data_IF_723573746671
#
_entry.id   IF_723573746671
#
_cell.length_a   1.000
_cell.length_b   1.000
_cell.length_c   1.000
_cell.angle_alpha   90.00
_cell.angle_beta   90.00
_cell.angle_gamma   90.00
#
_symmetry.space_group_name_H-M   'P 1'
#
loop_
_entity.id
_entity.type
_entity.pdbx_description
1 polymer ?
#
# COMPACT_ATOMS: atom_id res chain seq x y z
N UNK A 1 -4.79 -13.89 -8.90
CA UNK A 1 -5.24 -14.66 -10.14
C UNK A 1 -4.45 -14.69 -11.26
N UNK A 2 -4.33 -13.56 -11.77
CA UNK A 2 -3.52 -13.46 -13.11
C UNK A 2 -2.09 -14.47 -13.09
N UNK A 3 -1.49 -14.13 -12.08
CA UNK A 3 0.04 -14.48 -11.72
C UNK A 3 -0.19 -16.21 -12.09
N UNK A 4 -1.64 -16.38 -10.94
CA UNK A 4 -1.52 -18.12 -10.80
C UNK A 4 -1.68 -18.73 -12.50
N UNK A 5 -2.62 -18.70 -12.92
CA UNK A 5 -2.95 -18.52 -14.38
C UNK A 5 -2.00 -18.57 -15.64
N UNK A 6 -0.83 -17.60 -15.06
CA UNK A 6 0.15 -17.28 -16.22
C UNK A 6 1.50 -18.41 -15.59
N UNK A 7 1.77 -18.58 -14.24
CA UNK A 7 2.60 -20.06 -13.78
C UNK A 7 1.94 -21.34 -14.01
N UNK A 8 0.67 -21.14 -14.04
CA UNK A 8 0.03 -22.54 -13.96
C UNK A 8 0.47 -23.36 -15.67
N UNK A 9 0.39 -22.16 -16.56
CA UNK A 9 -0.01 -22.50 -17.92
C UNK A 9 1.44 -22.53 -18.65
N UNK A 10 2.91 -21.78 -17.91
CA UNK A 10 4.29 -22.27 -17.86
C UNK A 10 4.47 -23.77 -17.33
N UNK A 11 3.92 -23.66 -16.27
CA UNK A 11 3.99 -25.55 -15.67
C UNK A 11 3.82 -26.34 -16.39
N UNK A 12 2.34 -26.25 -16.92
CA UNK A 12 1.94 -27.03 -17.94
C UNK A 12 2.21 -27.21 -19.69
N UNK A 13 2.71 -26.43 -19.72
CA UNK A 13 3.24 -25.64 -21.35
C UNK A 13 2.10 -25.66 -22.27
N UNK A 14 1.25 -24.69 -21.26
CA UNK A 14 0.01 -24.45 -22.70
C UNK A 14 -0.01 -22.98 -23.20
N UNK A 15 -0.72 -22.93 -24.39
CA UNK A 15 -0.66 -21.25 -24.38
C UNK A 15 -2.15 -21.05 -23.55
N UNK A 16 -2.41 -19.59 -23.26
CA UNK A 16 -3.01 -18.76 -22.74
C UNK A 16 -3.46 -17.57 -23.16
N UNK A 17 -4.64 -17.10 -22.92
CA UNK A 17 -4.89 -15.70 -23.41
C UNK A 17 -5.94 -15.20 -21.67
N UNK A 18 -5.37 -14.34 -21.41
CA UNK A 18 -6.32 -13.49 -20.03
C UNK A 18 -6.73 -12.27 -20.36
N UNK A 19 -7.78 -12.05 -20.48
CA UNK A 19 -8.39 -10.86 -20.83
C UNK A 19 -8.77 -10.09 -19.11
N UNK A 20 -8.61 -9.01 -19.02
CA UNK A 20 -8.42 -8.10 -17.80
C UNK A 20 -9.05 -6.70 -18.13
N UNK A 21 -10.48 -6.85 -17.72
CA UNK A 21 -11.71 -5.38 -17.94
C UNK A 21 -10.63 -4.18 -17.27
N UNK A 22 -10.34 -4.40 -15.97
CA UNK A 22 -9.40 -3.54 -15.13
C UNK A 22 -7.83 -4.32 -15.06
N UNK A 23 -6.66 -3.62 -15.17
CA UNK A 23 -5.90 -3.71 -15.37
C UNK A 23 -5.34 -4.32 -13.78
N UNK A 24 -4.46 -5.28 -13.18
CA UNK A 24 -3.96 -5.56 -12.34
C UNK A 24 -2.42 -5.55 -12.43
N UNK A 25 -1.41 -5.42 -11.36
CA UNK A 25 -0.15 -5.77 -11.23
C UNK A 25 0.15 -6.50 -12.25
N UNK A 26 1.74 -6.10 -12.94
CA UNK A 26 2.04 -7.04 -14.22
C UNK A 26 3.31 -7.32 -14.10
N UNK A 27 3.47 -7.42 -12.64
CA UNK A 27 5.05 -7.53 -12.71
C UNK A 27 5.80 -9.37 -12.47
N UNK A 28 4.64 -10.31 -12.95
CA UNK A 28 4.70 -11.31 -13.42
C UNK A 28 4.78 -11.11 -15.14
N UNK A 29 4.45 -10.69 -15.74
CA UNK A 29 4.42 -10.50 -17.01
C UNK A 29 5.82 -9.69 -17.45
N UNK A 30 6.12 -9.23 -16.56
CA UNK A 30 7.70 -8.49 -16.11
C UNK A 30 8.48 -8.87 -16.17
N UNK A 31 8.82 -10.16 -15.22
CA UNK A 31 9.61 -11.33 -14.43
C UNK A 31 9.55 -12.40 -15.86
N UNK A 32 8.47 -12.46 -16.36
CA UNK A 32 8.37 -13.71 -17.79
C UNK A 32 9.41 -12.97 -18.71
N UNK A 33 8.86 -11.86 -19.22
CA UNK A 33 9.58 -11.04 -20.14
C UNK A 33 10.85 -11.09 -19.99
N UNK A 34 11.54 -10.45 -18.79
CA UNK A 34 13.38 -10.67 -18.57
C UNK A 34 13.25 -12.09 -18.42
N UNK A 35 12.64 -13.28 -18.11
CA UNK A 35 13.37 -14.58 -18.46
C UNK A 35 12.99 -14.77 -20.01
N UNK A 36 12.71 -14.05 -20.92
CA UNK A 36 13.11 -14.11 -22.62
C UNK A 36 11.31 -15.17 -23.02
N UNK A 37 10.51 -15.14 -21.95
CA UNK A 37 9.58 -15.70 -21.99
C UNK A 37 8.15 -15.11 -23.07
N UNK A 38 7.95 -16.10 -24.45
CA UNK A 38 6.81 -15.01 -25.34
C UNK A 38 5.50 -14.74 -24.85
N UNK A 39 5.62 -13.74 -24.25
CA UNK A 39 4.44 -12.91 -22.79
C UNK A 39 4.09 -11.42 -23.77
N UNK A 40 2.94 -11.18 -24.21
CA UNK A 40 2.82 -9.50 -24.75
C UNK A 40 1.39 -9.34 -24.35
N UNK A 41 1.28 -8.02 -24.15
CA UNK A 41 0.27 -7.15 -23.96
C UNK A 41 -1.15 -6.47 -25.35
N UNK A 42 -2.00 -7.02 -26.09
CA UNK A 42 -2.57 -6.73 -27.10
C UNK A 42 -4.09 -5.91 -26.14
N UNK A 43 -4.35 -4.65 -26.09
CA UNK A 43 -4.92 -3.68 -25.13
C UNK A 43 -5.54 -4.59 -23.81
N UNK A 44 -6.41 -4.88 -23.72
CA UNK A 44 -6.89 -5.33 -22.21
C UNK A 44 -6.47 -7.27 -22.44
N UNK A 45 -5.81 -8.02 -23.76
CA UNK A 45 -5.48 -9.39 -23.38
C UNK A 45 -4.31 -9.15 -23.21
N UNK A 46 -3.73 -10.55 -22.08
CA UNK A 46 -2.22 -10.95 -22.24
C UNK A 46 -2.74 -12.14 -22.48
N UNK A 47 -1.17 -12.45 -23.73
CA UNK A 47 -1.22 -13.66 -24.80
C UNK A 47 0.15 -14.32 -24.30
N UNK A 48 0.02 -15.43 -23.35
CA UNK A 48 1.22 -16.16 -22.83
C UNK A 48 1.03 -17.33 -23.77
N UNK A 49 2.52 -17.83 -24.32
CA UNK A 49 2.75 -18.88 -25.03
C UNK A 49 3.72 -19.99 -23.84
N UNK A 50 2.95 -20.89 -23.04
CA UNK A 50 3.96 -21.41 -21.81
C UNK A 50 4.00 -22.72 -22.17
N UNK A 51 4.28 -22.90 -23.40
CA UNK A 51 4.72 -24.06 -24.51
C UNK A 51 6.47 -23.85 -24.56
N UNK A 52 7.00 -22.81 -24.68
CA UNK A 52 8.24 -22.34 -24.84
C UNK A 52 9.13 -22.22 -23.64
N UNK A 53 10.47 -22.48 -23.85
CA UNK A 53 11.74 -22.85 -22.80
C UNK A 53 11.47 -21.07 -21.78
N UNK A 54 11.60 -21.08 -21.41
CA UNK A 54 12.57 -19.67 -20.52
C UNK A 54 14.03 -20.06 -19.86
N UNK A 55 14.32 -18.46 -19.96
CA UNK A 55 15.86 -18.78 -19.62
C UNK A 55 16.18 -18.45 -18.27
N UNK A 56 16.73 -19.08 -17.30
CA UNK A 56 17.58 -18.81 -16.28
C UNK A 56 18.23 -17.69 -16.22
N UNK A 57 17.50 -16.32 -15.48
CA UNK A 57 18.22 -15.32 -15.31
C UNK A 57 18.87 -15.07 -13.84
N UNK A 58 19.54 -14.06 -13.62
CA UNK A 58 19.50 -13.35 -12.02
C UNK A 58 18.52 -11.89 -12.09
N UNK A 59 17.76 -12.15 -11.23
CA UNK A 59 16.43 -11.33 -10.94
C UNK A 59 16.96 -10.31 -9.63
N UNK A 60 17.15 -9.12 -9.83
CA UNK A 60 17.35 -7.97 -8.47
C UNK A 60 15.74 -7.67 -8.37
N UNK A 61 15.32 -8.04 -7.54
CA UNK A 61 14.06 -7.74 -7.08
C UNK A 61 13.88 -6.23 -6.51
N UNK A 62 13.15 -4.95 -6.87
CA UNK A 62 13.34 -3.74 -5.86
C UNK A 62 12.92 -4.56 -4.54
N UNK A 63 13.08 -2.81 -3.87
CA UNK A 63 11.97 -2.75 -2.33
C UNK A 63 10.98 -2.62 -2.47
N UNK A 64 10.08 -3.56 -1.92
CA UNK A 64 8.70 -3.54 -1.32
C UNK A 64 8.03 -1.89 -1.32
N UNK A 65 7.22 -1.69 -2.06
CA UNK A 65 6.44 -0.38 -2.49
C UNK A 65 5.04 -0.42 -1.00
N UNK A 66 4.76 -1.76 -0.63
CA UNK A 66 3.94 -0.82 0.47
C UNK A 66 5.02 -1.45 1.71
N UNK A 67 6.17 -1.71 1.96
CA UNK A 67 7.04 -1.60 3.23
C UNK A 67 7.31 -0.02 3.07
N UNK A 68 7.73 0.49 1.73
CA UNK A 68 7.85 1.92 1.86
C UNK A 68 6.73 2.76 1.65
N UNK A 69 5.43 2.22 1.42
CA UNK A 69 4.47 3.54 1.70
C UNK A 69 4.36 3.66 3.79
N UNK A 70 4.62 3.35 4.48
CA UNK A 70 4.57 3.08 5.55
C UNK A 70 5.85 4.50 5.85
N UNK A 71 6.96 3.94 5.69
CA UNK A 71 7.80 5.40 5.52
C UNK A 71 7.67 6.27 5.14
N UNK A 72 6.78 6.34 4.12
CA UNK A 72 6.76 7.66 2.96
C UNK A 72 5.66 8.22 4.03
N UNK A 73 4.89 7.79 4.84
CA UNK A 73 3.68 8.24 5.13
C UNK A 73 4.53 8.60 6.76
N UNK A 74 5.34 7.96 7.68
CA UNK A 74 5.77 8.52 8.13
C UNK A 74 7.11 9.85 8.08
N UNK A 75 7.77 10.19 7.34
CA UNK A 75 8.21 11.17 6.53
C UNK A 75 7.29 12.58 6.44
N UNK A 76 5.62 12.25 5.69
CA UNK A 76 4.87 13.52 6.05
C UNK A 76 4.42 13.85 7.48
N UNK A 77 3.85 12.72 8.22
CA UNK A 77 3.34 13.17 9.09
C UNK A 77 4.14 13.80 10.06
N UNK A 78 5.81 13.26 10.31
CA UNK A 78 6.89 13.81 11.29
C UNK A 78 7.84 14.99 10.63
N UNK A 79 7.19 15.43 9.53
CA UNK A 79 7.62 16.41 8.76
C UNK A 79 9.82 16.07 8.23
N UNK A 80 9.88 14.50 8.53
CA UNK A 80 11.13 14.10 8.24
C UNK A 80 11.34 14.19 6.41
N UNK A 81 12.48 14.08 5.94
CA UNK A 81 12.65 13.84 4.89
C UNK A 81 14.01 13.07 4.56
N UNK A 82 13.28 11.86 5.00
CA UNK A 82 14.36 10.95 4.48
C UNK A 82 14.35 9.68 3.05
N UNK A 83 15.43 9.82 2.76
CA UNK A 83 15.05 9.27 1.42
C UNK A 83 15.21 8.01 1.33
N UNK A 84 14.15 7.18 0.76
CA UNK A 84 14.32 6.04 0.32
C UNK A 84 14.76 5.05 -0.53
N UNK A 85 15.57 4.66 -0.17
CA UNK A 85 16.65 4.29 -1.95
C UNK A 85 16.32 3.06 -2.31
N UNK A 86 15.97 2.63 -3.86
CA UNK A 86 15.75 1.72 -4.72
C UNK A 86 14.20 0.80 -4.54
N UNK A 87 13.20 1.84 -4.20
CA UNK A 87 12.01 1.24 -3.95
C UNK A 87 11.54 1.16 -5.40
N UNK A 88 10.57 0.09 -5.83
CA UNK A 88 9.93 -0.17 -6.64
C UNK A 88 9.38 0.45 -7.42
N UNK A 89 8.99 1.14 -8.25
CA UNK A 89 8.32 1.87 -8.94
C UNK A 89 7.15 2.01 -10.07
N UNK A 90 6.93 0.69 -9.94
CA UNK A 90 5.80 0.23 -10.85
C UNK A 90 4.63 0.84 -10.89
N UNK A 91 3.71 1.16 -12.04
CA UNK A 91 2.82 2.32 -11.95
C UNK A 91 1.01 1.43 -11.95
N UNK A 92 1.62 0.29 -11.56
CA UNK A 92 0.86 -0.43 -11.28
C UNK A 92 0.42 -0.85 -9.85
N UNK A 93 1.42 -0.25 -8.98
CA UNK A 93 1.39 -0.19 -7.72
C UNK A 93 1.73 1.05 -6.74
N UNK A 94 1.68 1.90 -7.40
CA UNK A 94 2.44 3.49 -7.28
C UNK A 94 0.93 4.44 -7.13
N UNK A 95 0.14 4.09 -7.25
CA UNK A 95 -1.22 4.81 -7.03
C UNK A 95 -1.24 5.94 -5.71
N UNK A 96 -0.38 5.20 -4.65
CA UNK A 96 -0.40 6.02 -3.32
C UNK A 96 0.37 6.93 -3.42
N UNK A 97 1.39 7.45 -4.53
CA UNK A 97 2.26 8.44 -4.48
C UNK A 97 1.16 9.62 -5.14
N UNK A 98 0.13 9.13 -6.10
CA UNK A 98 -0.56 10.05 -6.46
C UNK A 98 -1.79 11.12 -5.49
N UNK A 99 -2.02 9.58 -4.69
CA UNK A 99 -3.07 10.50 -3.25
C UNK A 99 -2.84 11.06 -2.58
N UNK A 100 -1.02 10.89 -2.39
CA UNK A 100 -0.40 11.72 -1.35
C UNK A 100 -0.32 13.07 -2.15
N UNK A 101 -0.47 13.30 -3.19
CA UNK A 101 0.48 14.84 -4.33
C UNK A 101 -1.06 15.30 -3.71
N UNK A 102 -2.53 14.74 -4.23
CA UNK A 102 -3.44 15.32 -3.52
C UNK A 102 -4.00 15.73 -2.60
N UNK A 103 -3.32 14.81 -2.01
CA UNK A 103 -3.39 15.68 -0.12
C UNK A 103 -2.72 16.69 0.06
N UNK A 104 -1.53 17.09 -0.91
CA UNK A 104 -0.91 18.07 -0.86
C UNK A 104 0.63 17.43 -0.39
N UNK A 105 1.10 16.81 -0.25
CA UNK A 105 2.32 16.15 -0.20
C UNK A 105 3.49 16.29 -1.86
N UNK A 106 4.87 16.57 -1.32
CA UNK A 106 5.50 17.02 -2.58
C UNK A 106 6.48 15.64 -2.87
N UNK A 107 6.79 14.76 -3.39
CA UNK A 107 7.13 13.74 -3.80
C UNK A 107 7.91 13.94 -4.70
N UNK A 108 9.27 13.32 -4.75
CA UNK A 108 10.31 13.17 -5.55
C UNK A 108 10.70 11.78 -5.66
N UNK A 109 10.76 11.56 -7.33
CA UNK A 109 11.65 10.40 -7.65
C UNK A 109 13.15 10.79 -7.77
N UNK A 110 14.00 10.23 -7.54
CA UNK A 110 15.75 10.31 -8.14
C UNK A 110 15.90 8.80 -8.26
N UNK A 111 16.91 8.79 -8.96
CA UNK A 111 18.24 7.89 -9.75
C UNK A 111 16.75 6.35 -10.37
N UNK A 112 16.37 7.10 -11.27
CA UNK A 112 15.12 6.04 -11.70
C UNK A 112 15.45 5.23 -12.38
N UNK A 113 15.52 4.32 -12.37
CA UNK A 113 16.29 2.82 -13.46
C UNK A 113 15.38 1.84 -13.76
N UNK A 114 15.61 1.08 -14.40
CA UNK A 114 14.80 -0.28 -14.56
C UNK A 114 16.12 -1.28 -14.56
N UNK A 115 15.92 -2.11 -13.67
CA UNK A 115 16.46 -3.43 -13.25
C UNK A 115 15.77 -4.85 -13.58
N UNK A 116 16.22 -5.68 -13.67
CA UNK A 116 15.43 -6.77 -14.12
C UNK A 116 13.84 -6.42 -14.57
N UNK A 117 14.04 -5.88 -15.90
CA UNK A 117 12.31 -5.65 -16.29
C UNK A 117 11.54 -4.79 -15.05
N UNK A 118 11.96 -4.61 -14.09
CA UNK A 118 11.10 -3.39 -12.81
C UNK A 118 11.69 -2.67 -12.92
N UNK A 119 10.85 -1.08 -12.96
CA UNK A 119 11.52 -0.11 -12.56
C UNK A 119 11.52 0.59 -11.20
N UNK A 120 12.51 1.06 -10.66
CA UNK A 120 12.94 1.32 -9.60
C UNK A 120 13.20 2.79 -9.42
N UNK A 121 13.21 3.58 -7.90
CA UNK A 121 13.86 4.71 -7.73
C UNK A 121 13.78 5.14 -6.26
N UNK A 122 14.83 6.17 -6.15
CA UNK A 122 14.88 6.62 -4.29
C UNK A 122 13.58 7.60 -4.52
N UNK A 123 12.95 7.09 -3.11
CA UNK A 123 11.93 8.36 -2.95
C UNK A 123 11.84 9.48 -1.95
N UNK A 124 11.32 10.53 -2.10
CA UNK A 124 11.63 11.53 -1.38
C UNK A 124 10.62 11.96 -0.94
N UNK A 125 10.09 12.17 0.30
CA UNK A 125 8.45 12.51 0.35
C UNK A 125 8.52 14.21 1.83
N UNK A 126 7.81 15.04 1.92
CA UNK A 126 7.73 15.60 2.47
C UNK A 126 6.13 16.49 2.45
N UNK A 127 5.92 17.37 3.38
CA UNK A 127 4.53 18.20 3.31
C UNK A 127 5.06 19.45 3.52
N UNK A 128 4.77 20.55 2.72
CA UNK A 128 4.99 22.19 2.77
C UNK A 128 3.63 22.86 3.29
N UNK A 129 2.61 22.06 3.65
CA UNK A 129 1.03 22.78 3.57
C UNK A 129 0.25 21.57 4.85
N UNK A 130 -0.81 21.99 5.26
CA UNK A 130 -1.26 20.82 6.02
C UNK A 130 -1.83 19.78 4.96
N UNK A 131 -1.54 18.58 5.44
CA UNK A 131 -2.26 17.27 4.72
C UNK A 131 -4.23 17.91 4.58
N UNK A 132 -4.55 17.58 3.04
CA UNK A 132 -5.99 17.66 2.73
C UNK A 132 -6.67 16.38 2.63
N UNK A 133 -7.65 16.65 3.33
CA UNK A 133 -9.22 15.23 2.27
C UNK A 133 -9.11 15.03 1.31
N UNK A 134 -8.95 14.13 0.68
CA UNK A 134 -9.55 13.47 -0.87
C UNK A 134 -10.70 12.24 -0.76
N UNK A 135 -11.17 11.99 -2.12
CA UNK A 135 -12.47 11.29 -2.68
C UNK A 135 -11.83 10.68 -3.53
N UNK A 136 -12.00 9.26 -3.18
CA UNK A 136 -10.82 7.75 -3.66
C UNK A 136 -11.95 6.89 -4.39
N UNK A 137 -12.17 6.66 -5.51
CA UNK A 137 -12.91 5.54 -6.07
C UNK A 137 -12.42 5.23 -7.50
N UNK A 138 -13.44 4.09 -7.98
CA UNK A 138 -13.28 3.70 -9.10
C UNK A 138 -12.19 2.86 -9.32
N UNK A 139 -11.33 3.09 -10.74
CA UNK A 139 -10.38 2.39 -11.05
C UNK A 139 -8.89 2.59 -10.13
N UNK A 140 -8.91 3.17 -9.92
CA UNK A 140 -7.52 3.64 -8.77
C UNK A 140 -7.66 2.85 -7.43
N UNK A 141 -8.56 2.07 -6.99
CA UNK A 141 -8.86 1.67 -6.37
C UNK A 141 -8.05 -0.21 -5.90
N UNK A 142 -7.74 -0.56 -7.17
CA UNK A 142 -7.17 -1.95 -7.40
C UNK A 142 -5.83 -1.73 -7.13
N UNK A 143 -5.31 -0.78 -7.66
CA UNK A 143 -3.78 -0.23 -6.86
C UNK A 143 -3.53 0.67 -6.06
N UNK A 144 -4.56 0.87 -5.35
CA UNK A 144 -4.46 1.25 -3.71
C UNK A 144 -4.67 0.05 -2.39
N UNK A 145 -5.61 -0.82 -3.07
CA UNK A 145 -6.00 -1.47 -2.02
C UNK A 145 -5.57 -1.72 -0.61
N UNK A 146 -4.11 -2.00 -0.82
CA UNK A 146 -3.21 -2.44 0.33
C UNK A 146 -3.27 -1.25 1.36
N UNK A 147 -2.52 -0.22 0.17
CA UNK A 147 -2.16 1.41 1.20
C UNK A 147 -3.73 2.24 1.74
N UNK A 148 -4.79 1.27 1.56
CA UNK A 148 -5.96 2.52 2.01
C UNK A 148 -5.82 2.28 3.26
N UNK A 149 -5.58 1.34 4.31
CA UNK A 149 -5.56 1.32 5.76
C UNK A 149 -4.58 2.81 6.22
N UNK A 150 -3.43 2.97 5.45
CA UNK A 150 -2.47 4.07 5.60
C UNK A 150 -3.00 5.23 5.24
N UNK A 151 -3.95 5.54 3.56
CA UNK A 151 -4.37 6.18 3.76
C UNK A 151 -5.64 6.50 5.25
N UNK A 152 -6.47 5.84 5.94
CA UNK A 152 -7.32 6.33 6.51
C UNK A 152 -6.38 6.89 7.80
N UNK A 153 -5.34 6.24 8.06
CA UNK A 153 -4.28 7.21 9.17
C UNK A 153 -4.09 8.51 8.58
N UNK A 154 -3.59 8.78 6.98
CA UNK A 154 -2.90 9.74 7.22
C UNK A 154 -4.31 10.84 6.62
N UNK A 155 -5.84 10.58 6.50
CA UNK A 155 -6.73 11.17 6.55
C UNK A 155 -7.46 11.40 8.18
N UNK A 156 -6.68 10.67 9.37
CA UNK A 156 -6.78 11.08 10.71
C UNK A 156 -6.25 12.52 10.75
N UNK A 157 -5.32 13.33 10.13
CA UNK A 157 -4.37 14.30 10.44
C UNK A 157 -4.47 15.07 9.18
N UNK A 158 -5.53 14.98 7.92
CA UNK A 158 -5.49 16.09 7.21
C UNK A 158 -7.04 17.06 7.80
N UNK A 159 -6.83 18.22 6.72
CA UNK A 159 -8.11 18.95 6.76
C UNK A 159 -8.56 18.79 5.74
N UNK A 160 -10.14 18.61 6.61
CA UNK A 160 -11.09 18.36 5.70
C UNK A 160 -11.82 17.02 5.59
N UNK A 161 -12.73 16.33 4.43
CA UNK A 161 -13.48 14.79 4.74
C UNK A 161 -12.34 13.98 3.53
N UNK A 162 -12.56 12.69 4.21
CA UNK A 162 -11.72 11.66 3.43
C UNK A 162 -13.13 10.93 2.89
N UNK A 163 -13.49 10.13 1.89
CA UNK A 163 -14.07 9.40 1.42
C UNK A 163 -13.76 8.69 0.66
N UNK A 164 -13.76 7.29 0.61
CA UNK A 164 -13.42 6.02 0.33
C UNK A 164 -14.67 5.49 -0.71
N UNK A 165 -14.62 4.71 -1.42
CA UNK A 165 -16.03 3.81 -2.06
C UNK A 165 -15.24 2.78 -3.55
N UNK A 166 -15.97 1.80 -3.73
CA UNK A 166 -15.60 0.87 -4.72
C UNK A 166 -14.33 -0.01 -3.97
N UNK A 167 -14.05 -0.25 -2.67
CA UNK A 167 -13.35 -0.65 -1.79
C UNK A 167 -13.87 -1.73 -1.11
N UNK A 168 -14.93 -2.52 -1.73
CA UNK A 168 -15.83 -4.05 -0.88
C UNK A 168 -14.88 -5.08 -0.71
N UNK A 169 -13.44 -5.03 -1.48
CA UNK A 169 -12.39 -5.88 -1.45
C UNK A 169 -11.84 -6.16 0.16
N UNK A 170 -11.91 -5.10 0.56
CA UNK A 170 -10.90 -4.48 1.67
C UNK A 170 -12.13 -5.87 2.74
N UNK A 171 -12.86 -6.37 2.74
CA UNK A 171 -13.79 -7.08 3.83
C UNK A 171 -12.95 -8.36 3.57
N UNK A 172 -12.75 -8.89 2.22
CA UNK A 172 -12.59 -9.93 2.27
C UNK A 172 -10.88 -10.43 2.58
N UNK A 173 -9.71 -9.33 3.18
CA UNK A 173 -8.44 -9.47 3.24
C UNK A 173 -8.54 -10.47 4.44
N UNK A 174 -7.19 -10.26 5.18
CA UNK A 174 -6.83 -10.63 6.15
C UNK A 174 -7.54 -10.85 7.36
N UNK A 175 -8.25 -9.42 7.37
CA UNK A 175 -9.75 -9.13 8.64
C UNK A 175 -10.21 -8.10 7.33
N UNK A 176 -11.41 -8.23 8.01
CA UNK A 176 -12.63 -6.73 7.27
C UNK A 176 -11.94 -5.70 7.87
N UNK A 177 -10.87 -5.32 6.69
CA UNK A 177 -10.46 -4.30 6.75
C UNK A 177 -10.95 -2.94 7.15
N UNK A 178 -12.05 -2.73 6.67
CA UNK A 178 -12.96 -1.57 6.66
C UNK A 178 -13.60 -1.82 7.82
N UNK A 179 -14.15 -2.54 8.54
CA UNK A 179 -14.99 -2.31 10.01
C UNK A 179 -13.93 -2.44 11.41
N UNK A 180 -12.93 -3.27 10.61
CA UNK A 180 -11.53 -2.97 11.71
C UNK A 180 -11.23 -1.99 11.86
N UNK A 181 -10.67 -1.23 10.65
CA UNK A 181 -9.85 0.11 10.40
C UNK A 181 -10.67 1.14 11.04
N UNK A 182 -11.88 1.12 11.22
CA UNK A 182 -13.17 2.16 12.04
C UNK A 182 -13.14 2.07 13.46
N UNK A 183 -13.44 0.64 13.99
CA UNK A 183 -13.49 0.82 15.04
C UNK A 183 -12.02 1.07 16.24
N UNK A 184 -11.15 0.62 15.61
CA UNK A 184 -9.58 1.02 15.99
C UNK A 184 -9.51 2.55 15.86
N UNK A 185 -9.94 2.96 14.92
CA UNK A 185 -9.74 4.55 14.82
C UNK A 185 -10.89 5.30 15.86
N UNK A 186 -11.98 4.93 15.90
CA UNK A 186 -12.44 5.47 17.35
C UNK A 186 -12.24 5.23 18.71
N UNK A 187 -11.47 4.12 18.88
CA UNK A 187 -10.98 3.50 20.10
C UNK A 187 -9.40 4.62 19.85
N UNK A 188 -8.87 4.97 19.23
CA UNK A 188 -7.70 5.66 19.05
C UNK A 188 -8.20 7.28 19.03
N UNK A 189 -9.32 7.56 18.27
CA UNK A 189 -9.51 9.25 18.69
C UNK A 189 -11.26 8.94 18.97
N UNK A 190 -11.64 8.98 19.54
CA UNK A 190 -13.24 8.97 20.17
C UNK A 190 -14.26 10.31 19.79
N UNK A 191 -13.33 11.35 19.25
CA UNK A 191 -14.29 12.30 18.62
C UNK A 191 -14.16 12.75 16.99
N UNK A 192 -13.66 11.35 16.63
CA UNK A 192 -13.42 11.36 14.94
C UNK A 192 -14.88 11.18 14.56
N UNK A 193 -15.07 11.62 13.18
CA UNK A 193 -16.08 11.12 12.74
C UNK A 193 -15.77 10.05 11.97
N UNK A 194 -17.16 9.17 12.13
CA UNK A 194 -16.53 7.96 10.96
C UNK A 194 -18.21 7.72 10.27
N UNK A 195 -18.23 7.65 9.14
CA UNK A 195 -19.30 7.29 8.72
C UNK A 195 -18.63 5.52 7.85
N UNK A 196 -19.37 4.00 7.86
CA UNK A 196 -19.26 2.83 7.42
C UNK A 196 -20.58 2.92 6.19
N UNK A 197 -19.47 2.44 5.25
CA UNK A 197 -20.54 2.05 3.85
C UNK A 197 -19.74 0.62 3.45
N UNK A 198 -20.46 -0.26 2.79
CA UNK A 198 -20.72 -1.75 2.27
C UNK A 198 -19.16 -1.80 1.79
N UNK A 199 -18.52 -0.72 1.13
CA UNK A 199 -18.21 -1.36 -0.31
C UNK A 199 -16.72 0.23 0.22
N UNK A 200 -16.79 1.06 1.74
CA UNK A 200 -15.80 1.83 2.49
C UNK A 200 -16.17 2.91 3.12
N UNK A 201 -15.64 3.84 3.25
CA UNK A 201 -15.96 4.80 4.52
C UNK A 201 -15.70 5.85 4.19
N UNK A 202 -15.62 6.94 5.07
CA UNK A 202 -15.84 8.40 5.30
C UNK A 202 -15.08 8.80 6.27
N UNK A 203 -14.23 9.94 6.34
CA UNK A 203 -13.71 10.18 7.62
C UNK A 203 -13.55 11.55 7.58
N UNK A 204 -13.93 12.00 8.96
CA UNK A 204 -13.94 13.43 9.11
C UNK A 204 -13.19 13.75 10.64
N UNK A 205 -11.80 14.18 10.16
CA UNK A 205 -10.95 14.68 11.28
C UNK A 205 -11.44 15.34 12.31
N UNK A 206 -10.54 14.71 13.45
CA UNK A 206 -10.99 15.84 14.93
C UNK A 206 -9.18 15.80 15.79
N UNK A 207 -9.14 16.95 16.02
CA UNK A 207 -7.76 17.55 16.39
C UNK A 207 -8.01 16.66 17.80
N UNK A 208 -8.69 16.36 18.63
CA UNK A 208 -9.25 15.85 20.20
C UNK A 208 -8.39 14.73 20.33
N UNK A 209 -7.14 14.94 21.00
CA UNK A 209 -7.11 12.95 21.18
C UNK A 209 -6.57 13.29 22.86
N UNK A 210 -8.28 12.34 23.33
CA UNK A 210 -7.61 12.28 24.73
C UNK A 210 -6.93 11.70 25.84
N UNK A 211 -6.45 10.32 25.03
CA UNK A 211 -5.99 9.38 25.47
C UNK A 211 -4.67 8.99 25.40
N UNK A 212 -4.02 8.71 26.76
CA UNK A 212 -2.89 8.91 26.49
C UNK A 212 -2.33 7.00 25.46
N UNK A 213 -2.96 6.34 26.34
CA UNK A 213 -2.96 4.65 26.09
C UNK A 213 -4.30 3.88 25.41
N UNK A 214 -4.06 2.88 24.19
CA UNK A 214 -5.08 2.37 23.94
C UNK A 214 -4.95 1.36 23.45
N UNK A 215 -6.11 -0.32 23.82
CA UNK A 215 -6.05 -1.25 23.12
C UNK A 215 -6.58 -1.28 22.15
N UNK A 216 -5.94 -1.99 20.95
CA UNK A 216 -6.65 -2.40 19.79
C UNK A 216 -6.58 -3.69 19.35
N UNK A 217 -7.74 -3.81 18.45
CA UNK A 217 -7.65 -5.06 17.61
C UNK A 217 -7.06 -5.17 16.51
N UNK A 218 -6.17 -6.58 16.55
CA UNK A 218 -5.62 -6.37 14.94
C UNK A 218 -5.97 -7.45 13.95
N UNK A 219 -6.85 -8.55 14.31
CA UNK A 219 -7.52 -9.12 13.18
C UNK A 219 -6.77 -9.98 13.14
N UNK A 220 -5.28 -10.34 13.38
CA UNK A 220 -4.07 -10.98 12.74
C UNK A 220 -3.54 -10.56 11.42
N UNK A 221 -3.73 -8.80 11.27
CA UNK A 221 -3.62 -8.22 10.27
C UNK A 221 -2.35 -6.83 10.08
N UNK A 222 -1.57 -7.41 9.93
CA UNK A 222 -0.35 -6.31 9.61
C UNK A 222 -0.21 -4.84 9.72
N UNK A 223 -1.26 -4.61 8.63
CA UNK A 223 -1.68 -3.53 7.56
C UNK A 223 -2.40 -2.69 8.39
N UNK A 224 -3.17 -3.06 9.55
CA UNK A 224 -3.74 -2.43 10.83
C UNK A 224 -2.95 -2.04 11.63
N UNK A 225 -1.76 -3.26 12.24
CA UNK A 225 -0.85 -2.63 13.37
C UNK A 225 0.12 -1.69 12.79
N UNK A 226 0.72 -2.07 11.40
CA UNK A 226 1.45 -1.05 10.81
C UNK A 226 1.07 0.27 10.67
N UNK A 227 -0.38 0.66 10.40
CA UNK A 227 -1.08 1.77 9.82
C UNK A 227 -1.24 2.63 11.63
N UNK A 228 -1.30 1.91 12.68
CA UNK A 228 -1.82 2.17 13.65
C UNK A 228 -0.51 2.38 14.51
N UNK A 229 0.59 2.38 14.58
CA UNK A 229 2.24 2.50 14.27
C UNK A 229 2.52 3.67 14.00
N UNK A 230 2.23 4.09 12.94
CA UNK A 230 2.46 5.46 11.97
C UNK A 230 1.48 6.29 12.55
N UNK A 231 0.69 6.00 13.06
CA UNK A 231 -0.31 7.13 13.74
C UNK A 231 0.06 7.19 15.04
N UNK A 232 0.55 6.58 15.91
CA UNK A 232 1.60 6.19 17.37
C UNK A 232 2.78 7.79 17.22
N UNK A 233 3.53 7.54 16.54
CA UNK A 233 4.39 8.22 16.03
C UNK A 233 4.26 9.82 16.14
N UNK A 234 3.13 10.25 15.79
CA UNK A 234 2.70 11.59 15.65
C UNK A 234 2.16 12.17 16.70
N UNK A 235 1.07 11.32 17.29
CA UNK A 235 0.45 11.69 18.73
C UNK A 235 1.42 11.27 19.90
N UNK A 236 2.39 10.64 19.92
CA UNK A 236 2.76 9.80 21.21
C UNK A 236 2.01 9.08 21.90
N UNK A 237 0.95 8.57 21.42
CA UNK A 237 0.35 7.75 22.31
C UNK A 237 -0.24 6.14 22.06
N UNK A 238 0.52 5.50 23.33
CA UNK A 238 1.16 4.20 23.25
C UNK A 238 -0.12 3.30 22.82
N UNK A 239 0.17 2.37 22.04
CA UNK A 239 -0.59 1.38 21.43
C UNK A 239 -0.43 0.03 22.36
N UNK A 240 -1.19 -0.87 22.86
CA UNK A 240 -1.25 -1.97 23.08
C UNK A 240 -1.88 -2.86 22.38
N UNK A 241 -1.06 -3.58 21.54
CA UNK A 241 -1.64 -4.72 20.35
C UNK A 241 -2.12 -5.78 21.12
N UNK A 242 -3.30 -6.43 20.30
CA UNK A 242 -3.56 -8.04 21.18
C UNK A 242 -2.40 -8.82 19.95
N UNK A 243 -2.19 -8.96 19.10
CA UNK A 243 -0.69 -9.74 18.52
C UNK A 243 -0.14 -8.97 17.72
N UNK A 244 1.11 -8.61 17.62
CA UNK A 244 2.21 -8.18 16.54
C UNK A 244 2.85 -9.00 15.66
N UNK A 245 2.93 -10.32 15.68
CA UNK A 245 3.45 -11.32 15.06
C UNK A 245 3.78 -11.53 13.63
N UNK A 246 2.39 -11.03 13.52
CA UNK A 246 1.65 -11.20 11.57
C UNK A 246 2.92 -10.29 10.96
N UNK A 247 3.76 -8.72 11.76
CA UNK A 247 4.04 -7.78 10.81
C UNK A 247 5.34 -8.41 10.86
N UNK A 248 5.93 -9.60 11.67
CA UNK A 248 7.52 -10.06 11.09
C UNK A 248 7.28 -10.98 9.60
N UNK A 249 6.07 -11.77 9.53
CA UNK A 249 5.88 -12.28 8.18
C UNK A 249 5.55 -11.16 6.39
N UNK A 250 5.32 -9.93 6.76
CA UNK A 250 4.88 -9.16 5.96
C UNK A 250 6.13 -8.13 6.08
N UNK A 251 6.54 -7.34 7.11
CA UNK A 251 7.93 -6.18 7.22
C UNK A 251 8.83 -6.87 8.07
N UNK A 252 9.85 -7.98 8.17
CA UNK A 252 10.59 -8.19 9.14
C UNK A 252 11.54 -7.03 9.28
N UNK A 253 11.69 -6.99 11.06
CA UNK A 253 12.30 -6.06 11.68
C UNK A 253 11.53 -4.31 11.46
N UNK A 254 10.38 -4.33 10.91
CA UNK A 254 9.61 -2.92 11.19
C UNK A 254 10.01 -1.92 11.96
N UNK A 255 9.44 -2.66 13.63
CA UNK A 255 9.73 -2.28 14.96
C UNK A 255 10.93 -1.74 15.18
N UNK A 256 11.93 -2.07 14.52
CA UNK A 256 13.56 -1.37 14.65
C UNK A 256 13.74 -0.55 13.84
N UNK A 257 13.16 -0.90 12.85
CA UNK A 257 13.29 0.79 11.17
C UNK A 257 13.04 1.76 11.96
N UNK A 258 11.25 1.79 12.54
CA UNK A 258 10.43 2.80 13.29
C UNK A 258 11.11 3.12 14.41
N UNK A 259 11.77 2.40 15.10
CA UNK A 259 12.51 3.00 16.51
C UNK A 259 13.85 4.27 15.95
N UNK A 260 14.44 3.25 14.95
CA UNK A 260 15.46 4.27 14.90
C UNK A 260 14.66 5.48 13.75
N UNK A 261 13.99 5.40 13.23
CA UNK A 261 13.21 6.26 12.54
C UNK A 261 13.11 7.59 13.42
N UNK A 262 12.59 7.31 14.83
CA UNK A 262 12.22 8.36 15.93
C UNK A 262 13.02 8.97 16.60
N UNK A 263 14.18 8.30 16.67
CA UNK A 263 15.52 9.00 17.51
C UNK A 263 16.37 10.11 15.71
#
# INVERSE_FOLDING_TARGET
IKSCLLLAALSSKTKIEIVENIPSRDHTERLLQECDAEIFKEGNKIIFDGTKEITKKYIDVPKDFSSAAYLIAANILTNKDIPLEGVGVNKTRTAFLNVLEEMGAKIKLHNACTISNEPRADITAKLDTNLKGVSISGQSIPNLIDEIPLIAILAMFAEGKTTIRDAKELRYKESDRISLLLDNMKKFNPNIGLTEFEDGFEIIPSKNHDNDRVDLETGGDHRIIMSFVIASLVTGKKINFDETESVETSFPGFFEVIKAWYQ
#
